data_IF_629494508237
#
_entry.id   IF_629494508237
#
_cell.length_a   1.000
_cell.length_b   1.000
_cell.length_c   1.000
_cell.angle_alpha   90.00
_cell.angle_beta   90.00
_cell.angle_gamma   90.00
#
_symmetry.space_group_name_H-M   'P 1'
#
loop_
_entity.id
_entity.type
_entity.pdbx_description
1 polymer ?
#
# COMPACT_ATOMS: atom_id res chain seq x y z
N UNK A 1 -35.10 35.16 -10.43
CA UNK A 1 -34.69 34.40 -11.11
C UNK A 1 -33.69 33.21 -10.86
N UNK A 2 -34.67 32.04 -10.78
CA UNK A 2 -34.10 30.78 -10.48
C UNK A 2 -32.80 29.91 -11.25
N UNK A 3 -31.60 30.27 -10.81
CA UNK A 3 -30.67 29.88 -11.26
C UNK A 3 -30.56 27.93 -11.39
N UNK A 4 -30.96 28.01 -12.84
CA UNK A 4 -30.69 26.64 -13.10
C UNK A 4 -29.65 25.67 -12.69
N UNK A 5 -29.88 25.16 -11.87
CA UNK A 5 -28.32 24.64 -11.26
C UNK A 5 -28.76 23.34 -12.23
N UNK A 6 -27.93 23.20 -13.27
CA UNK A 6 -27.31 22.27 -14.19
C UNK A 6 -27.02 20.55 -13.56
N UNK A 7 -27.88 20.00 -13.76
CA UNK A 7 -27.69 17.84 -13.66
C UNK A 7 -26.19 18.09 -13.91
N UNK A 8 -25.14 18.18 -12.75
CA UNK A 8 -23.82 17.47 -13.57
C UNK A 8 -23.95 15.81 -13.49
N UNK A 9 -24.27 16.29 -15.06
CA UNK A 9 -24.12 14.30 -15.61
C UNK A 9 -23.13 13.96 -15.28
N UNK A 10 -22.99 12.54 -14.03
CA UNK A 10 -22.19 11.81 -13.52
C UNK A 10 -21.75 11.43 -15.03
N UNK A 11 -20.07 11.25 -15.30
CA UNK A 11 -19.39 10.46 -15.60
C UNK A 11 -19.50 9.02 -15.70
N UNK A 12 -19.35 7.83 -16.15
CA UNK A 12 -19.61 6.41 -16.24
C UNK A 12 -18.86 6.39 -15.07
N UNK A 13 -18.15 6.37 -14.34
CA UNK A 13 -17.16 6.12 -13.16
C UNK A 13 -18.29 7.07 -12.18
N UNK A 14 -19.76 7.38 -11.94
CA UNK A 14 -20.42 7.46 -10.92
C UNK A 14 -20.28 9.04 -10.38
N UNK A 15 -19.35 9.61 -10.41
CA UNK A 15 -18.88 11.14 -9.72
C UNK A 15 -18.82 12.38 -10.80
N UNK A 16 -19.26 13.66 -10.42
CA UNK A 16 -18.46 14.58 -11.69
C UNK A 16 -17.63 14.77 -11.53
N UNK A 17 -16.37 14.44 -11.40
CA UNK A 17 -15.33 14.59 -11.77
C UNK A 17 -14.89 14.54 -13.58
N UNK A 18 -14.18 14.78 -13.76
CA UNK A 18 -13.83 14.82 -15.22
C UNK A 18 -12.76 13.18 -15.51
N UNK A 19 -12.14 12.48 -14.33
CA UNK A 19 -11.44 11.50 -14.30
C UNK A 19 -11.83 10.81 -13.21
N UNK A 20 -11.65 9.28 -13.76
CA UNK A 20 -11.75 8.33 -12.74
C UNK A 20 -10.76 7.87 -11.65
N UNK A 21 -11.14 8.82 -10.37
CA UNK A 21 -10.27 8.76 -9.31
C UNK A 21 -9.87 7.27 -9.12
N UNK A 22 -8.80 7.09 -8.94
CA UNK A 22 -8.55 5.71 -8.69
C UNK A 22 -8.59 4.61 -7.45
N UNK A 23 -8.84 6.09 -6.52
CA UNK A 23 -9.89 5.21 -5.15
C UNK A 23 -11.57 4.85 -5.93
N UNK A 24 -12.18 5.60 -6.49
CA UNK A 24 -13.25 5.22 -6.54
C UNK A 24 -13.32 3.73 -7.58
N UNK A 25 -12.67 3.71 -8.41
CA UNK A 25 -12.02 2.60 -9.14
C UNK A 25 -11.72 1.31 -8.12
N UNK A 26 -11.03 1.56 -7.62
CA UNK A 26 -10.46 0.64 -6.89
C UNK A 26 -12.23 -0.04 -5.87
N UNK A 27 -12.90 1.27 -5.15
CA UNK A 27 -13.70 0.59 -4.06
C UNK A 27 -15.08 0.14 -5.35
N UNK A 28 -14.99 0.79 -6.49
CA UNK A 28 -16.20 0.05 -7.21
C UNK A 28 -16.01 -1.32 -7.89
N UNK A 29 -14.46 -1.71 -7.95
CA UNK A 29 -13.58 -3.01 -8.40
C UNK A 29 -13.80 -4.32 -7.16
N UNK A 30 -13.81 -3.66 -5.77
CA UNK A 30 -13.73 -4.69 -4.73
C UNK A 30 -14.44 -4.89 -3.94
N UNK A 31 -15.51 -3.86 -3.98
CA UNK A 31 -16.85 -3.93 -3.29
C UNK A 31 -16.46 -3.04 -2.06
N UNK A 32 -15.44 -2.54 -1.65
CA UNK A 32 -15.40 -1.65 -0.21
C UNK A 32 -13.95 -1.08 -0.76
N UNK A 33 -13.57 0.01 0.05
CA UNK A 33 -12.59 1.15 -0.09
C UNK A 33 -11.37 0.02 -0.04
N UNK A 34 -10.42 0.27 -0.83
CA UNK A 34 -9.33 -0.43 -0.55
C UNK A 34 -7.91 0.65 -0.25
N UNK A 35 -7.25 -0.14 0.63
CA UNK A 35 -6.09 0.99 1.38
C UNK A 35 -4.60 -0.10 1.17
N UNK A 36 -3.65 0.27 1.07
CA UNK A 36 -2.02 0.32 1.30
C UNK A 36 -1.74 -0.02 2.71
N UNK A 37 -1.40 -0.93 3.40
CA UNK A 37 -0.40 -1.06 4.46
C UNK A 37 0.83 -1.50 3.92
N UNK A 38 1.59 -0.65 4.25
CA UNK A 38 3.28 -0.49 3.92
C UNK A 38 3.96 -1.30 4.79
N UNK A 39 4.88 -2.15 4.83
CA UNK A 39 5.50 -3.05 5.85
C UNK A 39 7.24 -3.31 5.33
N UNK A 40 7.89 -2.98 5.99
CA UNK A 40 9.41 -3.56 5.87
C UNK A 40 9.81 -4.67 6.40
N UNK A 41 10.41 -5.09 5.20
CA UNK A 41 10.66 -6.66 5.18
C UNK A 41 12.56 -6.95 5.37
N UNK A 42 12.70 -5.94 5.57
CA UNK A 42 14.50 -5.41 5.89
C UNK A 42 15.59 -5.97 4.82
N UNK A 43 14.65 -5.36 3.32
CA UNK A 43 15.53 -5.09 2.26
C UNK A 43 16.35 -4.38 2.06
N UNK A 44 17.41 -4.84 0.63
CA UNK A 44 18.31 -3.61 0.75
C UNK A 44 18.06 -2.93 -0.65
N UNK A 45 18.79 -2.85 -1.75
CA UNK A 45 18.84 -2.47 -3.18
C UNK A 45 19.97 -1.87 -3.45
N UNK A 46 20.63 -2.65 -4.85
CA UNK A 46 21.48 -1.81 -5.29
C UNK A 46 22.68 -0.91 -5.32
N UNK A 47 21.59 0.06 -4.85
CA UNK A 47 22.42 1.42 -4.93
C UNK A 47 22.18 1.84 -3.71
N UNK A 48 22.21 0.88 -2.69
CA UNK A 48 22.68 1.16 -0.88
C UNK A 48 23.86 0.19 -0.50
N UNK A 49 23.78 -1.37 -1.41
CA UNK A 49 24.45 -2.15 -0.38
C UNK A 49 26.27 -2.01 -1.31
N UNK A 50 26.45 -1.54 -2.41
CA UNK A 50 27.85 -1.43 -3.42
C UNK A 50 27.33 -2.11 -4.29
N UNK A 51 26.63 -2.95 -4.59
CA UNK A 51 26.48 -3.74 -6.36
C UNK A 51 26.59 -2.83 -7.31
N UNK A 52 25.76 -1.64 -7.09
CA UNK A 52 25.75 -0.26 -8.29
C UNK A 52 26.03 1.07 -7.68
N UNK A 53 25.75 1.00 -6.66
CA UNK A 53 26.46 2.60 -5.81
C UNK A 53 26.27 2.15 -4.55
N UNK A 54 26.26 3.30 -3.68
CA UNK A 54 26.55 3.47 -2.21
C UNK A 54 25.69 4.65 -1.62
N UNK A 55 25.05 4.42 -0.32
CA UNK A 55 24.56 5.61 0.58
C UNK A 55 22.85 5.36 -0.63
N UNK A 56 22.36 4.98 -1.66
CA UNK A 56 21.45 5.03 -1.79
C UNK A 56 20.91 6.34 -2.81
N UNK A 57 19.37 6.17 -3.34
CA UNK A 57 19.28 7.03 -4.46
C UNK A 57 19.03 8.37 -3.48
N UNK A 58 19.99 9.76 -4.03
CA UNK A 58 19.65 11.18 -3.66
C UNK A 58 17.92 11.72 -3.14
N UNK A 59 16.74 11.13 -3.99
CA UNK A 59 15.29 10.68 -3.65
C UNK A 59 15.03 10.16 -2.51
N UNK A 60 15.64 8.99 -2.57
CA UNK A 60 15.17 7.74 -1.53
C UNK A 60 15.60 8.22 -0.09
N UNK A 61 14.73 8.26 0.85
CA UNK A 61 14.16 8.50 2.19
C UNK A 61 13.18 7.85 2.56
N UNK A 62 13.57 6.56 2.37
CA UNK A 62 12.49 5.27 3.10
C UNK A 62 12.02 5.85 4.31
N UNK A 63 12.60 6.23 5.47
CA UNK A 63 12.53 6.48 6.84
C UNK A 63 11.03 7.82 6.83
N UNK A 64 11.01 8.69 5.79
CA UNK A 64 10.28 9.49 5.59
C UNK A 64 8.63 8.70 4.78
N UNK A 65 8.55 7.69 5.06
CA UNK A 65 7.36 7.34 4.67
C UNK A 65 7.04 6.06 5.40
N UNK A 66 7.78 5.54 6.14
CA UNK A 66 7.28 3.98 7.43
C UNK A 66 6.78 5.02 8.33
N UNK A 67 5.09 3.94 8.36
CA UNK A 67 4.42 4.56 9.24
C UNK A 67 5.10 3.70 10.79
N UNK A 68 4.55 4.17 11.84
CA UNK A 68 5.23 3.77 13.06
C UNK A 68 4.81 2.69 13.84
N UNK A 69 4.20 1.45 12.74
CA UNK A 69 3.56 0.55 12.59
C UNK A 69 4.94 -0.59 12.08
N UNK A 70 5.66 -0.15 11.03
CA UNK A 70 6.45 -0.74 10.03
C UNK A 70 8.15 -0.51 10.86
N UNK A 71 7.86 -1.93 12.00
CA UNK A 71 9.62 -1.98 12.41
C UNK A 71 10.42 -2.78 12.20
N UNK A 72 11.49 -3.01 11.82
CA UNK A 72 12.09 -4.38 11.63
C UNK A 72 12.58 -5.43 12.56
N UNK A 73 12.06 -5.06 13.70
CA UNK A 73 12.16 -5.87 14.74
C UNK A 73 10.71 -7.12 15.27
N UNK A 74 9.47 -6.45 13.96
CA UNK A 74 8.58 -6.93 13.79
C UNK A 74 8.07 -7.80 12.65
N UNK A 75 7.27 -8.78 12.45
CA UNK A 75 7.25 -9.96 11.52
C UNK A 75 6.61 -9.19 10.46
N UNK A 76 6.19 -9.65 9.01
CA UNK A 76 5.55 -9.20 8.08
C UNK A 76 3.97 -9.04 8.55
N UNK A 77 4.11 -10.28 9.07
CA UNK A 77 1.91 -10.54 10.02
C UNK A 77 1.89 -9.91 11.15
N UNK A 78 2.63 -9.22 12.37
CA UNK A 78 2.65 -8.03 13.36
C UNK A 78 2.42 -7.01 12.63
N UNK A 79 3.11 -6.40 11.73
CA UNK A 79 3.13 -5.14 10.94
C UNK A 79 1.81 -5.16 10.63
N UNK A 80 1.32 -5.80 9.34
CA UNK A 80 0.33 -5.64 8.72
C UNK A 80 -0.92 -5.84 9.44
N UNK A 81 -1.21 -6.59 10.92
CA UNK A 81 -2.27 -6.42 11.76
C UNK A 81 -2.39 -5.26 12.55
N UNK A 82 -1.18 -4.64 12.89
CA UNK A 82 -0.92 -3.30 13.38
C UNK A 82 -1.34 -2.12 12.22
N UNK A 83 -0.82 -2.43 10.67
CA UNK A 83 -1.47 -1.67 10.04
C UNK A 83 -2.86 -1.39 9.68
N UNK A 84 -3.28 -2.45 9.54
CA UNK A 84 -4.79 -2.73 9.78
C UNK A 84 -5.37 -2.03 10.60
N UNK A 85 -5.38 -2.65 12.17
CA UNK A 85 -5.70 -1.92 12.89
C UNK A 85 -5.87 -0.51 13.51
N UNK A 86 -4.58 0.21 12.91
CA UNK A 86 -4.22 1.43 12.30
C UNK A 86 -5.26 2.37 11.64
N UNK A 87 -5.25 1.60 9.91
CA UNK A 87 -6.19 2.00 9.36
C UNK A 87 -7.80 2.21 9.58
N UNK A 88 -8.35 1.12 10.27
CA UNK A 88 -9.68 0.17 9.94
C UNK A 88 -10.09 1.62 11.64
N UNK A 89 -9.12 1.93 12.81
CA UNK A 89 -10.04 2.92 13.12
C UNK A 89 -9.73 4.53 12.62
N UNK A 90 -9.00 5.04 11.70
CA UNK A 90 -9.27 6.22 10.97
C UNK A 90 -10.25 6.32 10.32
N UNK A 91 -10.54 5.15 9.59
CA UNK A 91 -11.57 5.14 8.38
C UNK A 91 -12.67 4.09 7.97
N UNK A 92 -12.62 2.81 9.50
CA UNK A 92 -13.67 2.21 9.27
C UNK A 92 -13.23 0.77 8.81
N UNK A 93 -14.29 -0.02 8.42
CA UNK A 93 -13.76 -1.35 7.47
C UNK A 93 -13.79 -1.06 6.14
N UNK A 94 -12.52 -2.01 5.73
CA UNK A 94 -11.92 -2.09 4.32
C UNK A 94 -11.41 -3.03 4.26
N UNK A 95 -11.43 -3.07 2.83
CA UNK A 95 -9.99 -4.39 2.50
C UNK A 95 -8.47 -3.32 2.17
N UNK A 96 -7.27 -4.31 2.18
CA UNK A 96 -6.44 -3.78 2.23
C UNK A 96 -5.30 -4.53 1.16
N UNK A 97 -4.12 -4.37 1.09
CA UNK A 97 -3.27 -4.65 -0.01
C UNK A 97 -2.15 -4.03 0.70
N UNK A 98 -1.20 -5.07 0.67
CA UNK A 98 0.41 -5.33 1.52
C UNK A 98 1.08 -4.43 0.92
N UNK A 99 2.19 -3.71 0.89
CA UNK A 99 3.10 -3.04 0.37
C UNK A 99 4.32 -3.04 0.81
N UNK A 100 4.92 -3.71 0.02
CA UNK A 100 6.70 -3.63 0.34
C UNK A 100 6.97 -3.05 -0.48
N UNK A 101 7.25 -1.75 0.25
CA UNK A 101 7.47 -0.53 0.02
C UNK A 101 9.21 -0.16 0.15
N UNK A 102 9.43 -0.62 1.31
CA UNK A 102 11.04 -0.65 2.01
C UNK A 102 11.96 -1.35 1.00
N UNK A 103 12.69 -0.48 0.36
CA UNK A 103 13.55 -0.67 -0.26
C UNK A 103 13.40 -1.69 -1.89
N UNK A 104 14.27 -2.99 -2.46
CA UNK A 104 14.00 -3.17 -3.19
C UNK A 104 13.94 -5.32 -2.93
N UNK A 105 13.29 -6.33 -3.55
CA UNK A 105 13.54 -7.12 -2.94
C UNK A 105 14.48 -8.22 -3.96
N UNK A 106 15.16 -6.95 -5.04
CA UNK A 106 16.23 -7.61 -6.32
C UNK A 106 16.94 -9.02 -5.75
N UNK A 107 17.21 -9.03 -4.51
CA UNK A 107 18.29 -10.19 -4.21
C UNK A 107 17.87 -11.55 -3.39
N UNK A 108 16.40 -10.68 -3.23
CA UNK A 108 15.88 -12.06 -2.25
C UNK A 108 15.29 -13.09 -2.94
N UNK A 109 16.03 -14.39 -2.45
CA UNK A 109 15.59 -15.83 -2.98
C UNK A 109 14.19 -16.13 -3.04
N UNK A 110 13.53 -16.70 -4.08
CA UNK A 110 12.22 -16.79 -3.93
C UNK A 110 11.58 -17.34 -2.19
N UNK A 111 12.67 -18.77 -1.99
CA UNK A 111 12.03 -18.82 -0.88
C UNK A 111 11.81 -18.40 0.15
N UNK A 112 12.52 -17.05 0.38
CA UNK A 112 12.42 -16.30 1.42
C UNK A 112 11.01 -15.23 0.94
N UNK A 113 10.80 -14.49 -0.47
CA UNK A 113 10.18 -13.94 -0.43
C UNK A 113 8.48 -14.53 -0.25
N UNK A 114 8.06 -15.63 -1.14
CA UNK A 114 7.16 -16.58 -0.94
C UNK A 114 7.01 -17.08 1.11
N UNK A 115 7.82 -16.96 1.56
CA UNK A 115 7.43 -16.76 3.18
C UNK A 115 7.12 -15.30 3.64
N UNK A 116 7.75 -14.08 3.47
CA UNK A 116 6.86 -12.97 4.19
C UNK A 116 6.00 -13.17 2.91
N UNK A 117 5.41 -13.65 1.76
CA UNK A 117 4.21 -12.77 1.08
C UNK A 117 3.14 -13.78 1.96
N UNK A 118 3.43 -14.84 2.20
CA UNK A 118 2.60 -15.55 2.83
C UNK A 118 1.98 -15.21 4.22
N UNK A 119 3.17 -14.51 4.92
CA UNK A 119 2.47 -13.53 6.38
C UNK A 119 1.84 -12.70 5.76
N UNK A 120 2.04 -11.88 4.73
CA UNK A 120 0.86 -11.01 4.30
C UNK A 120 -0.14 -10.59 3.76
N UNK A 121 -0.84 -12.21 4.08
CA UNK A 121 -2.02 -12.74 3.09
C UNK A 121 -2.56 -13.15 4.36
N UNK A 122 -1.85 -13.83 5.69
CA UNK A 122 -2.80 -14.49 6.81
C UNK A 122 -3.81 -13.48 7.19
N UNK A 123 -4.23 -12.26 6.86
CA UNK A 123 -4.65 -10.96 7.55
C UNK A 123 -6.10 -11.64 6.32
N UNK A 124 -7.12 -11.92 7.29
CA UNK A 124 -8.43 -12.12 6.38
C UNK A 124 -8.86 -10.35 5.57
N UNK A 125 -8.85 -9.32 6.09
CA UNK A 125 -9.04 -8.24 5.14
C UNK A 125 -8.30 -7.69 3.88
N UNK A 126 -6.76 -8.67 3.61
CA UNK A 126 -5.95 -8.95 2.76
C UNK A 126 -6.14 -9.03 1.46
N UNK A 127 -6.19 -8.41 0.87
CA UNK A 127 -6.91 -9.28 -0.76
C UNK A 127 -6.26 -8.59 -1.94
N UNK A 128 -4.58 -9.03 -1.60
CA UNK A 128 -3.49 -8.64 -2.65
C UNK A 128 -2.55 -8.01 -1.80
N UNK A 129 -1.00 -8.02 -2.41
CA UNK A 129 0.60 -7.30 -3.02
C UNK A 129 0.70 -6.50 -3.52
N UNK A 130 1.47 -5.68 -3.14
CA UNK A 130 2.24 -5.16 -4.07
C UNK A 130 3.67 -4.37 -3.96
N UNK A 131 4.49 -4.79 -4.76
CA UNK A 131 5.77 -5.70 -5.13
C UNK A 131 6.71 -5.13 -5.70
#
# INVERSE_FOLDING_TARGET
MKKNIKKRNNYPWGTSRPYNAYKNFLANKFGSRLQKVSVDAGFTCPNRDGAKAFGGCTYCNNMSFVPYYCTPGMSIEEQTRAGIEYLQKRYGEMKFVVYFQAYSNTYAPLSYLKHLYEQALRQPEVCGLVV
#
